data_IF_560603267224
#
_entry.id   IF_560603267224
#
_cell.length_a   1.000
_cell.length_b   1.000
_cell.length_c   1.000
_cell.angle_alpha   90.00
_cell.angle_beta   90.00
_cell.angle_gamma   90.00
#
_symmetry.space_group_name_H-M   'P 1'
#
loop_
_entity.id
_entity.type
_entity.pdbx_description
1 polymer ?
#
# COMPACT_ATOMS: atom_id res chain seq x y z
N UNK A 1 -9.03 16.68 4.00
CA UNK A 1 -10.24 15.85 4.86
C UNK A 1 -9.59 15.86 6.53
N UNK A 2 -10.30 15.52 7.12
CA UNK A 2 -10.26 15.14 8.65
C UNK A 2 -10.07 13.68 8.86
N UNK A 3 -9.23 12.71 9.50
CA UNK A 3 -9.49 11.45 10.22
C UNK A 3 -10.76 10.88 10.84
N UNK A 4 -11.43 10.10 10.71
CA UNK A 4 -12.34 8.99 11.24
C UNK A 4 -12.19 9.13 12.35
N UNK A 5 -12.16 9.54 14.05
CA UNK A 5 -11.59 9.09 14.87
C UNK A 5 -12.47 9.05 16.13
N UNK A 6 -13.03 7.83 16.12
CA UNK A 6 -13.69 7.69 17.62
C UNK A 6 -12.82 8.09 18.48
N UNK A 7 -13.66 8.91 19.42
CA UNK A 7 -12.78 9.16 20.72
C UNK A 7 -12.84 8.16 21.85
N UNK A 8 -14.21 7.64 22.04
CA UNK A 8 -14.64 6.80 23.02
C UNK A 8 -14.16 5.46 22.57
N UNK A 9 -13.64 5.17 21.39
CA UNK A 9 -12.73 3.71 21.34
C UNK A 9 -10.97 3.39 21.61
N UNK A 10 -11.50 2.19 22.53
CA UNK A 10 -9.37 1.97 22.74
C UNK A 10 -8.78 1.80 21.45
N UNK A 11 -7.88 2.33 21.42
CA UNK A 11 -6.60 1.46 20.56
C UNK A 11 -5.56 1.59 21.12
N UNK A 12 -4.45 0.34 20.32
CA UNK A 12 -3.71 0.12 21.16
C UNK A 12 -2.52 1.37 21.00
N UNK A 13 -1.39 1.76 21.85
CA UNK A 13 -0.76 2.85 22.29
C UNK A 13 0.56 3.11 21.31
N UNK A 14 1.07 2.08 20.37
CA UNK A 14 1.63 1.49 18.88
C UNK A 14 0.66 1.93 17.94
N UNK A 15 0.11 1.91 17.88
CA UNK A 15 -1.19 2.83 16.80
C UNK A 15 -1.23 3.91 16.80
N UNK A 16 -1.57 4.85 18.06
CA UNK A 16 -1.56 6.12 18.05
C UNK A 16 -0.57 6.55 18.07
N UNK A 17 0.60 6.19 18.81
CA UNK A 17 1.67 6.83 18.28
C UNK A 17 2.27 6.93 16.96
N UNK A 18 1.54 6.08 15.76
CA UNK A 18 1.85 5.51 14.63
C UNK A 18 1.04 6.63 13.64
N UNK A 19 -0.09 6.59 14.02
CA UNK A 19 -1.21 7.54 13.35
C UNK A 19 -0.64 9.16 13.75
N UNK A 20 0.12 9.43 15.22
CA UNK A 20 0.01 10.41 15.26
C UNK A 20 1.32 10.87 14.10
N UNK A 21 1.91 10.08 13.78
CA UNK A 21 2.95 10.48 13.06
C UNK A 21 4.62 10.50 13.39
N UNK A 22 4.37 10.17 14.97
CA UNK A 22 5.82 10.11 15.65
C UNK A 22 7.23 8.93 15.37
N UNK A 23 6.48 7.54 15.07
CA UNK A 23 7.05 6.79 14.55
C UNK A 23 6.51 5.32 14.05
N UNK A 24 7.19 4.65 13.78
CA UNK A 24 6.65 3.16 13.38
C UNK A 24 6.06 2.83 14.31
N UNK A 25 5.11 1.14 14.35
CA UNK A 25 4.53 0.61 15.10
C UNK A 25 5.93 -0.10 16.04
N UNK A 26 6.22 -0.70 15.57
CA UNK A 26 7.51 -1.36 15.99
C UNK A 26 8.37 -0.61 16.64
N UNK A 27 8.68 0.86 16.40
CA UNK A 27 9.39 1.92 17.03
C UNK A 27 8.50 2.39 18.05
N UNK A 28 7.40 2.20 18.06
CA UNK A 28 6.79 2.75 19.25
C UNK A 28 6.55 1.98 20.27
N UNK A 29 6.49 0.70 19.85
CA UNK A 29 6.76 -0.96 20.85
C UNK A 29 7.87 -0.61 21.38
N UNK A 30 9.41 -0.31 20.79
CA UNK A 30 10.87 -0.20 21.54
C UNK A 30 11.12 1.21 22.44
N UNK A 31 9.66 2.37 21.75
CA UNK A 31 10.08 3.10 23.28
C UNK A 31 9.29 3.28 24.13
N UNK A 32 8.23 2.27 24.07
CA UNK A 32 7.43 1.70 25.37
C UNK A 32 7.95 0.75 25.94
N UNK A 33 8.89 0.19 25.71
CA UNK A 33 9.39 -0.90 26.56
C UNK A 33 10.73 -0.48 27.57
N UNK A 34 11.32 0.89 26.79
CA UNK A 34 12.52 1.70 27.18
C UNK A 34 12.14 2.71 27.90
N UNK A 35 10.48 3.00 28.25
CA UNK A 35 9.90 3.74 29.48
C UNK A 35 9.89 5.05 28.95
N UNK A 36 10.17 4.99 27.59
CA UNK A 36 10.19 6.48 27.09
C UNK A 36 8.40 6.72 26.43
N UNK A 37 8.19 6.44 26.72
CA UNK A 37 6.52 6.82 26.65
C UNK A 37 5.56 6.89 28.24
N UNK A 38 4.96 7.97 28.18
CA UNK A 38 4.18 8.33 29.16
C UNK A 38 2.23 8.25 28.53
N UNK A 39 1.43 7.93 29.59
CA UNK A 39 -0.10 8.25 29.31
C UNK A 39 -0.58 9.25 30.33
N UNK A 40 -1.10 10.29 30.29
CA UNK A 40 -1.69 10.69 31.65
C UNK A 40 -0.23 10.92 32.80
N UNK A 41 1.02 11.16 32.48
CA UNK A 41 1.92 11.28 33.18
C UNK A 41 2.40 9.65 33.63
N UNK A 42 1.48 8.70 33.87
CA UNK A 42 2.20 7.33 33.83
C UNK A 42 2.88 7.04 32.75
N UNK A 43 4.31 6.42 33.06
CA UNK A 43 4.82 5.32 32.29
C UNK A 43 3.96 3.97 31.34
N UNK A 44 3.64 3.74 30.59
CA UNK A 44 3.21 3.12 29.71
C UNK A 44 3.83 2.18 29.65
N UNK A 45 2.95 1.16 29.78
CA UNK A 45 3.42 -0.96 29.64
C UNK A 45 3.10 -1.17 27.95
N UNK A 46 3.89 -2.43 27.52
CA UNK A 46 3.64 -3.02 26.61
C UNK A 46 2.27 -3.36 26.25
N UNK A 47 1.58 -3.76 24.96
CA UNK A 47 0.32 -3.34 25.14
C UNK A 47 -0.33 -2.83 25.14
N UNK A 48 0.02 -1.62 26.13
CA UNK A 48 -1.32 -0.63 26.40
C UNK A 48 -2.69 -0.07 25.15
N UNK A 49 -3.44 -0.10 26.02
CA UNK A 49 -4.47 0.56 25.09
C UNK A 49 -4.93 1.67 25.83
N UNK A 50 -5.35 2.81 24.91
CA UNK A 50 -6.35 4.48 25.49
C UNK A 50 -6.53 4.72 24.78
N UNK A 51 -7.75 5.75 25.55
CA UNK A 51 -8.69 5.91 24.19
C UNK A 51 -7.99 7.65 23.82
N UNK A 52 -8.35 8.05 22.72
CA UNK A 52 -7.97 8.87 21.69
C UNK A 52 -7.72 10.35 22.86
N UNK A 53 -8.67 10.77 23.32
CA UNK A 53 -8.31 12.12 24.28
C UNK A 53 -7.71 11.85 25.57
N UNK A 54 -6.94 11.33 26.07
CA UNK A 54 -5.97 11.03 26.95
C UNK A 54 -4.37 11.38 26.44
N UNK A 55 -3.52 12.52 27.33
CA UNK A 55 -2.33 12.63 26.74
C UNK A 55 -1.66 11.90 27.30
N UNK A 56 -0.62 11.85 26.19
CA UNK A 56 0.77 10.75 25.38
C UNK A 56 1.25 11.78 25.70
N UNK A 57 3.03 11.60 25.72
CA UNK A 57 3.91 12.09 25.73
C UNK A 57 4.89 11.25 25.55
N UNK A 58 6.44 11.41 24.47
CA UNK A 58 7.51 10.74 24.19
C UNK A 58 8.77 11.37 24.39
N UNK A 59 9.53 11.01 25.52
CA UNK A 59 10.77 11.36 25.80
C UNK A 59 10.32 12.60 26.15
N UNK A 60 9.67 12.81 27.22
CA UNK A 60 9.01 14.27 27.97
C UNK A 60 7.75 15.35 26.68
N UNK A 61 8.37 14.95 25.24
CA UNK A 61 7.89 15.75 24.64
C UNK A 61 5.95 15.51 24.06
N UNK A 62 4.68 16.54 24.49
CA UNK A 62 3.33 15.79 23.94
C UNK A 62 3.23 15.72 22.22
N UNK A 63 2.45 14.38 22.80
CA UNK A 63 2.27 13.86 21.10
C UNK A 63 0.95 14.84 20.68
N UNK A 64 0.90 15.58 19.42
CA UNK A 64 -0.17 16.33 18.79
C UNK A 64 -0.19 15.28 17.68
N UNK A 65 -1.80 14.88 17.58
CA UNK A 65 -2.20 14.12 16.53
C UNK A 65 -2.74 14.82 15.10
N UNK A 66 -1.81 14.42 14.33
CA UNK A 66 -1.89 15.10 12.59
C UNK A 66 -3.67 14.47 12.55
N UNK A 67 -4.65 15.36 12.18
CA UNK A 67 -5.92 15.49 11.95
C UNK A 67 -5.98 15.32 10.25
N UNK A 68 -5.24 16.03 9.64
CA UNK A 68 -5.75 16.28 8.64
C UNK A 68 -5.11 14.68 7.92
N UNK A 69 -6.04 14.11 6.71
CA UNK A 69 -6.01 12.62 6.59
C UNK A 69 -5.04 13.40 4.80
N UNK A 70 -4.09 12.57 4.40
CA UNK A 70 -3.29 12.58 3.55
C UNK A 70 -3.39 10.97 2.58
N UNK A 71 -3.64 11.27 1.52
CA UNK A 71 -3.34 10.04 0.04
C UNK A 71 -3.52 10.48 -1.07
N UNK A 72 -1.98 10.03 -0.85
CA UNK A 72 -1.74 10.57 -2.81
C UNK A 72 -1.54 9.41 -3.56
N UNK A 73 -1.45 9.50 -4.87
CA UNK A 73 -0.75 8.63 -5.91
C UNK A 73 0.37 8.90 -6.56
N UNK A 74 1.08 7.89 -6.12
CA UNK A 74 2.90 8.44 -7.17
C UNK A 74 2.74 7.47 -8.08
N UNK A 75 3.66 8.04 -8.92
CA UNK A 75 3.76 6.86 -9.94
C UNK A 75 5.63 6.91 -9.88
N UNK A 76 5.41 5.48 -8.97
CA UNK A 76 7.29 4.82 -8.91
C UNK A 76 7.80 4.49 -9.77
N UNK A 77 9.04 5.07 -9.92
CA UNK A 77 9.65 4.40 -10.79
C UNK A 77 10.09 3.51 -10.57
N UNK A 78 11.11 2.43 -11.67
CA UNK A 78 12.05 1.31 -11.28
C UNK A 78 13.04 1.88 -10.85
N UNK A 79 13.80 0.65 -9.59
CA UNK A 79 14.77 1.34 -8.92
C UNK A 79 14.50 1.37 -7.05
N UNK A 80 13.33 1.70 -7.10
CA UNK A 80 12.97 2.48 -5.73
C UNK A 80 12.49 1.30 -5.18
N UNK A 81 12.36 0.79 -3.85
CA UNK A 81 11.60 0.03 -3.13
C UNK A 81 10.63 0.60 -2.13
N UNK A 82 10.00 -0.47 -2.06
CA UNK A 82 8.62 0.08 -1.30
C UNK A 82 8.38 0.15 0.18
N UNK A 83 9.90 0.37 0.67
CA UNK A 83 10.30 -0.11 2.27
C UNK A 83 10.36 1.35 3.02
N UNK A 84 10.03 1.34 4.41
CA UNK A 84 9.98 1.99 5.31
C UNK A 84 11.49 2.58 5.85
N UNK A 85 12.47 1.19 5.75
CA UNK A 85 13.84 1.41 6.08
C UNK A 85 14.66 2.25 5.44
N UNK A 86 14.89 3.18 6.01
CA UNK A 86 15.68 4.52 5.97
C UNK A 86 17.03 3.75 5.32
N UNK A 87 17.71 2.63 6.12
CA UNK A 87 18.70 2.01 5.70
C UNK A 87 19.26 1.37 3.96
N UNK A 88 17.45 1.80 3.49
CA UNK A 88 18.11 1.35 1.97
C UNK A 88 17.99 3.00 1.69
N UNK A 89 18.98 3.54 1.05
CA UNK A 89 18.69 4.75 -0.23
C UNK A 89 18.04 4.70 -0.86
N UNK A 90 17.47 3.43 -1.34
CA UNK A 90 16.08 3.52 -2.78
C UNK A 90 14.89 3.58 -2.43
N UNK A 91 14.68 4.27 -0.85
CA UNK A 91 13.40 3.51 -0.48
C UNK A 91 12.30 4.77 -0.76
N UNK A 92 11.02 4.46 -0.88
CA UNK A 92 10.22 5.49 -1.62
C UNK A 92 9.62 5.91 -0.44
N UNK A 93 9.96 6.72 0.72
CA UNK A 93 9.31 7.42 1.59
C UNK A 93 10.46 8.54 1.60
N UNK A 94 11.93 8.41 1.42
CA UNK A 94 12.79 9.58 1.51
C UNK A 94 12.68 10.08 -0.07
N UNK A 95 12.92 8.95 -1.16
CA UNK A 95 12.35 9.41 -2.36
C UNK A 95 11.21 10.69 -2.75
N UNK A 96 10.20 10.48 -2.09
CA UNK A 96 8.92 11.15 -2.34
C UNK A 96 9.12 12.25 -1.25
N UNK A 97 9.68 12.32 -0.51
CA UNK A 97 10.07 13.54 0.68
C UNK A 97 9.01 14.21 1.25
N UNK A 98 7.56 13.23 1.15
CA UNK A 98 6.34 14.28 1.46
C UNK A 98 6.57 15.07 3.14
N UNK A 99 5.70 15.87 3.50
CA UNK A 99 6.23 16.70 4.61
C UNK A 99 5.69 15.84 5.60
N UNK A 100 4.76 15.31 6.11
CA UNK A 100 4.43 14.51 6.99
C UNK A 100 4.57 13.19 6.59
N UNK A 101 4.81 12.17 7.74
CA UNK A 101 4.80 11.38 7.86
C UNK A 101 3.73 9.95 7.31
N UNK A 102 3.72 9.54 5.86
CA UNK A 102 3.29 8.88 5.20
C UNK A 102 3.54 7.06 4.65
N UNK A 103 2.84 6.49 4.63
CA UNK A 103 3.47 4.80 4.39
C UNK A 103 2.76 4.61 3.07
N UNK A 104 3.65 3.20 2.18
CA UNK A 104 2.55 3.11 0.98
C UNK A 104 1.76 1.83 1.47
N UNK A 105 0.55 1.98 0.28
CA UNK A 105 -0.60 1.01 0.97
C UNK A 105 0.08 -0.10 -0.36
N UNK A 106 0.21 -1.56 0.36
CA UNK A 106 0.86 -2.06 -0.56
C UNK A 106 2.47 -2.40 -1.02
N UNK A 107 2.69 -3.01 -1.56
CA UNK A 107 3.67 -2.70 -2.29
C UNK A 107 4.21 -2.96 -3.73
N UNK A 108 5.17 -2.27 -4.53
CA UNK A 108 5.27 -3.05 -6.22
C UNK A 108 7.30 -3.42 -5.61
N UNK A 109 7.24 -3.78 -6.58
CA UNK A 109 9.09 -4.42 -6.61
C UNK A 109 9.74 -3.87 -7.55
N UNK A 110 11.17 -3.72 -6.52
CA UNK A 110 12.10 -3.02 -7.22
C UNK A 110 12.29 -2.84 -9.12
N UNK A 111 11.79 -3.79 -9.15
CA UNK A 111 11.79 -3.86 -10.76
C UNK A 111 10.57 -3.56 -11.29
N UNK A 112 9.52 -2.75 -10.74
CA UNK A 112 8.53 -2.65 -11.25
C UNK A 112 7.90 -1.09 -11.06
N UNK A 113 7.31 -0.65 -11.69
CA UNK A 113 6.95 0.59 -11.55
C UNK A 113 5.42 1.26 -12.05
N UNK A 114 4.70 2.31 -11.61
CA UNK A 114 3.46 2.74 -12.01
C UNK A 114 2.77 3.14 -10.22
N UNK A 115 1.42 3.03 -11.03
CA UNK A 115 0.88 3.35 -9.29
C UNK A 115 1.26 2.86 -8.04
N UNK A 116 1.08 3.39 -7.06
CA UNK A 116 0.96 3.18 -5.79
C UNK A 116 0.44 4.08 -4.76
N UNK A 117 -0.01 3.82 -4.30
CA UNK A 117 -0.84 4.85 -2.75
C UNK A 117 -0.29 5.06 -1.61
N UNK A 118 -0.10 6.49 -1.27
CA UNK A 118 0.65 6.25 -0.27
C UNK A 118 -0.40 7.04 0.96
N UNK A 119 -0.63 6.83 1.96
CA UNK A 119 -1.62 7.63 3.10
C UNK A 119 -0.72 7.65 4.67
N UNK A 120 -1.50 8.51 5.18
CA UNK A 120 -0.88 8.86 7.00
C UNK A 120 -1.84 8.32 7.82
N UNK A 121 -3.19 7.12 6.99
CA UNK A 121 -4.32 6.49 7.72
C UNK A 121 -4.07 5.15 7.66
N UNK A 122 -4.35 4.39 8.74
CA UNK A 122 -3.88 3.13 8.41
C UNK A 122 -5.37 2.05 8.27
N UNK A 123 -6.25 2.92 8.90
CA UNK A 123 -7.79 2.60 8.76
C UNK A 123 -7.57 2.30 6.43
N UNK A 124 -7.86 3.11 6.18
CA UNK A 124 -7.19 3.03 4.63
C UNK A 124 -6.18 1.96 4.24
N UNK A 125 -5.13 1.38 4.51
CA UNK A 125 -4.12 0.79 4.71
C UNK A 125 -4.91 -0.86 4.48
N UNK A 126 -6.26 -1.06 6.08
CA UNK A 126 -6.59 -1.82 5.72
C UNK A 126 -7.24 -2.53 5.27
N UNK A 127 -8.23 -1.51 4.68
CA UNK A 127 -9.15 -1.70 3.53
C UNK A 127 -8.22 -2.05 2.28
N UNK A 128 -7.50 -1.59 1.81
CA UNK A 128 -6.90 -1.70 0.47
C UNK A 128 -6.18 -3.23 0.63
N UNK A 129 -5.78 -3.31 1.84
CA UNK A 129 -4.79 -4.18 1.63
C UNK A 129 -5.21 -5.73 2.12
N UNK A 130 -6.42 -5.99 2.70
CA UNK A 130 -6.71 -6.86 2.97
C UNK A 130 -7.54 -7.97 1.64
N UNK A 131 -6.54 -8.87 1.57
CA UNK A 131 -6.98 -9.88 0.68
C UNK A 131 -7.80 -10.73 0.47
N UNK A 132 -8.88 -10.74 1.47
CA UNK A 132 -10.09 -11.26 1.28
C UNK A 132 -11.14 -10.43 0.19
N UNK A 133 -11.17 -8.70 0.13
CA UNK A 133 -12.03 -8.17 -0.40
C UNK A 133 -11.50 -8.03 -1.97
N UNK A 134 -10.83 -8.95 -2.86
CA UNK A 134 -10.88 -9.02 -3.72
C UNK A 134 -10.40 -7.77 -4.51
N UNK A 135 -9.77 -6.83 -3.99
CA UNK A 135 -9.57 -5.38 -4.72
C UNK A 135 -8.79 -5.49 -5.79
N UNK A 136 -9.45 -5.43 -7.05
CA UNK A 136 -8.61 -4.96 -8.68
C UNK A 136 -7.48 -3.90 -8.51
N UNK A 137 -6.60 -5.14 -8.66
CA UNK A 137 -5.08 -4.44 -9.35
C UNK A 137 -4.96 -4.48 -10.27
N UNK A 138 -4.66 -3.28 -11.78
CA UNK A 138 -4.61 -3.73 -13.30
C UNK A 138 -2.93 -3.08 -13.65
N UNK A 139 -2.34 -3.78 -14.33
CA UNK A 139 -1.38 -3.69 -14.79
C UNK A 139 -1.05 -4.36 -16.45
N UNK A 140 -0.01 -3.38 -16.72
CA UNK A 140 0.16 -3.38 -18.07
C UNK A 140 1.26 -4.05 -18.33
N UNK A 141 2.17 -5.37 -19.26
CA UNK A 141 2.82 -6.58 -18.46
C UNK A 141 3.48 -6.55 -20.36
N UNK A 142 4.83 -5.86 -20.48
CA UNK A 142 5.52 -6.34 -21.57
C UNK A 142 6.20 -7.61 -21.76
N UNK A 143 6.54 -8.81 -22.23
CA UNK A 143 7.28 -9.79 -22.26
C UNK A 143 7.82 -9.62 -23.51
N UNK A 144 9.09 -10.98 -23.44
CA UNK A 144 9.77 -11.46 -24.33
C UNK A 144 9.72 -11.57 -25.83
N UNK A 145 8.80 -12.09 -26.12
CA UNK A 145 8.01 -13.16 -26.87
C UNK A 145 6.56 -12.94 -27.38
N UNK A 146 5.69 -12.68 -28.47
CA UNK A 146 4.38 -12.58 -28.93
C UNK A 146 3.71 -13.28 -27.93
N UNK A 147 2.19 -12.74 -27.08
CA UNK A 147 1.20 -13.14 -26.68
C UNK A 147 0.33 -13.52 -27.55
N UNK A 148 -0.67 -14.62 -27.07
CA UNK A 148 -2.07 -15.45 -28.54
C UNK A 148 -2.85 -15.85 -27.53
N UNK A 149 -4.15 -15.95 -28.21
CA UNK A 149 -5.29 -16.27 -27.23
C UNK A 149 -5.53 -18.03 -26.48
N UNK A 150 -3.95 -18.34 -26.80
CA UNK A 150 -4.01 -19.72 -26.07
C UNK A 150 -3.37 -19.24 -24.58
N UNK A 151 -1.92 -18.18 -25.00
CA UNK A 151 -1.84 -17.29 -23.27
C UNK A 151 -2.53 -16.59 -22.94
N UNK A 152 -3.38 -15.70 -23.38
CA UNK A 152 -4.63 -15.40 -22.32
C UNK A 152 -5.83 -16.42 -21.83
N UNK A 153 -5.95 -17.36 -22.69
CA UNK A 153 -6.93 -18.41 -21.87
C UNK A 153 -6.05 -18.86 -20.89
N UNK A 154 -5.02 -20.00 -20.62
CA UNK A 154 -3.91 -20.45 -19.57
C UNK A 154 -3.70 -19.28 -18.78
N UNK A 155 -3.32 -18.14 -19.09
CA UNK A 155 -2.86 -17.08 -17.79
C UNK A 155 -4.28 -16.61 -16.97
N UNK A 156 -5.49 -16.79 -17.38
CA UNK A 156 -6.54 -16.05 -17.28
C UNK A 156 -7.30 -17.31 -16.12
N UNK A 157 -7.15 -18.61 -16.34
CA UNK A 157 -7.79 -19.47 -15.77
C UNK A 157 -7.46 -20.23 -14.08
N UNK A 158 -5.97 -19.55 -13.73
CA UNK A 158 -5.33 -19.45 -12.76
C UNK A 158 -4.25 -20.71 -13.00
N UNK A 159 -3.16 -20.73 -12.45
CA UNK A 159 -1.52 -21.34 -12.54
C UNK A 159 -1.19 -21.70 -11.02
N UNK A 160 -0.98 -22.95 -10.92
CA UNK A 160 0.00 -23.59 -10.04
C UNK A 160 1.27 -22.75 -9.91
N UNK A 161 1.52 -21.46 -8.71
CA UNK A 161 2.64 -21.13 -8.27
C UNK A 161 3.20 -21.62 -6.81
N UNK A 162 4.24 -21.43 -6.40
CA UNK A 162 4.33 -21.44 -5.00
C UNK A 162 3.59 -22.02 -3.82
N UNK A 163 3.24 -23.12 -4.47
CA UNK A 163 2.70 -24.54 -3.83
C UNK A 163 0.89 -24.09 -3.87
N UNK A 164 0.52 -23.16 -4.68
CA UNK A 164 -1.18 -22.97 -4.83
C UNK A 164 -1.39 -22.24 -5.47
N UNK A 165 -2.56 -22.43 -6.34
CA UNK A 165 -3.37 -22.37 -7.50
C UNK A 165 -3.42 -20.68 -7.51
N UNK A 166 -3.58 -19.65 -8.45
CA UNK A 166 -3.77 -18.47 -8.53
C UNK A 166 -5.49 -18.42 -9.02
N UNK A 167 -5.94 -17.22 -8.30
CA UNK A 167 -7.37 -17.26 -8.59
C UNK A 167 -7.52 -17.14 -9.71
N UNK A 168 -8.79 -16.57 -10.73
CA UNK A 168 -8.52 -16.45 -11.81
C UNK A 168 -8.77 -14.70 -12.42
N UNK A 169 -8.71 -14.49 -13.35
CA UNK A 169 -8.10 -13.14 -13.29
C UNK A 169 -8.30 -12.83 -14.72
N UNK A 170 -8.97 -11.33 -15.02
CA UNK A 170 -9.20 -10.98 -16.23
C UNK A 170 -7.65 -10.35 -17.13
N UNK A 171 -7.73 -11.23 -18.69
CA UNK A 171 -6.39 -10.71 -19.18
C UNK A 171 -6.92 -10.69 -20.67
N UNK A 172 -6.03 -9.67 -21.59
CA UNK A 172 -6.49 -8.81 -23.29
C UNK A 172 -5.20 -8.38 -23.49
N UNK A 173 -4.99 -8.98 -24.55
CA UNK A 173 -3.73 -8.61 -25.46
C UNK A 173 -3.94 -6.92 -26.01
N UNK A 174 -2.83 -6.03 -25.79
CA UNK A 174 -2.86 -4.98 -26.58
C UNK A 174 -1.97 -4.58 -27.63
N UNK A 175 -0.60 -5.42 -27.63
CA UNK A 175 -0.03 -5.50 -28.40
C UNK A 175 0.48 -6.87 -28.58
N UNK A 176 1.40 -7.09 -29.66
CA UNK A 176 2.18 -8.41 -29.82
C UNK A 176 2.83 -8.75 -29.12
N UNK A 177 3.61 -8.34 -28.02
CA UNK A 177 4.60 -8.51 -26.80
C UNK A 177 3.45 -7.54 -25.45
N UNK A 178 2.83 -7.24 -25.61
CA UNK A 178 2.18 -6.86 -24.26
C UNK A 178 0.55 -6.93 -24.00
N UNK A 179 0.21 -7.47 -23.06
CA UNK A 179 -0.99 -7.66 -22.18
C UNK A 179 -1.58 -6.82 -21.13
N UNK A 180 -2.85 -6.56 -21.01
CA UNK A 180 -3.07 -6.01 -19.25
C UNK A 180 -3.31 -7.32 -18.67
N UNK A 181 -3.61 -6.98 -17.20
CA UNK A 181 -3.81 -8.21 -16.29
C UNK A 181 -4.66 -7.30 -14.67
N UNK A 182 -5.67 -7.82 -14.88
CA UNK A 182 -6.36 -7.78 -13.50
C UNK A 182 -6.43 -8.55 -12.24
N UNK A 183 -5.52 -7.75 -11.23
CA UNK A 183 -5.51 -9.30 -10.10
C UNK A 183 -6.24 -8.79 -8.97
N UNK A 184 -7.03 -9.70 -8.30
CA UNK A 184 -7.62 -9.22 -6.86
C UNK A 184 -6.70 -9.89 -5.89
N UNK A 185 -5.71 -10.44 -6.14
CA UNK A 185 -4.98 -10.84 -5.02
C UNK A 185 -3.58 -10.42 -5.05
N UNK A 186 -2.90 -10.65 -4.19
CA UNK A 186 -1.13 -10.19 -4.25
C UNK A 186 -0.60 -10.95 -3.27
N UNK A 187 0.14 -12.15 -4.22
CA UNK A 187 0.92 -13.07 -4.20
C UNK A 187 2.57 -12.78 -4.69
N UNK A 188 3.68 -12.63 -4.24
CA UNK A 188 4.60 -12.60 -4.44
C UNK A 188 5.26 -12.23 -5.64
N UNK A 189 5.36 -11.50 -6.30
CA UNK A 189 5.98 -11.45 -7.71
C UNK A 189 5.11 -12.11 -9.03
N UNK A 190 3.71 -12.00 -8.18
CA UNK A 190 2.72 -13.02 -9.19
C UNK A 190 2.91 -13.13 -10.55
N UNK A 191 2.80 -11.64 -10.90
CA UNK A 191 2.71 -12.04 -12.65
C UNK A 191 3.88 -12.63 -13.22
N UNK A 192 4.96 -12.13 -12.74
CA UNK A 192 6.36 -13.15 -13.03
C UNK A 192 6.31 -14.18 -12.95
N UNK A 193 5.86 -14.59 -12.28
CA UNK A 193 5.98 -16.40 -11.64
C UNK A 193 4.96 -16.62 -12.40
N UNK A 194 3.68 -16.25 -12.92
CA UNK A 194 2.81 -16.68 -13.90
C UNK A 194 3.12 -16.91 -15.75
N UNK A 195 3.87 -15.58 -16.16
CA UNK A 195 4.53 -15.38 -16.76
C UNK A 195 5.79 -16.95 -17.27
N UNK A 196 6.67 -16.41 -15.56
CA UNK A 196 7.40 -18.22 -16.00
C UNK A 196 6.68 -19.52 -16.34
N UNK A 197 6.02 -19.36 -15.52
CA UNK A 197 5.02 -20.85 -15.67
C UNK A 197 4.57 -21.10 -17.16
N UNK A 198 4.01 -20.17 -18.21
CA UNK A 198 3.73 -20.02 -19.63
C UNK A 198 4.79 -19.84 -20.27
N UNK A 199 6.32 -20.19 -20.12
CA UNK A 199 7.57 -19.97 -20.50
C UNK A 199 7.60 -18.30 -21.11
N UNK A 200 7.35 -17.26 -20.38
CA UNK A 200 7.39 -16.08 -20.74
C UNK A 200 8.29 -15.33 -19.76
N UNK A 201 9.37 -14.17 -20.14
CA UNK A 201 10.02 -13.65 -19.49
C UNK A 201 9.20 -11.95 -19.44
N UNK A 202 8.65 -11.72 -18.17
CA UNK A 202 8.31 -9.95 -18.07
C UNK A 202 9.53 -9.16 -18.26
N UNK A 203 9.78 -8.12 -19.11
CA UNK A 203 10.58 -7.15 -19.65
C UNK A 203 9.97 -5.63 -19.15
N UNK A 204 9.19 -5.66 -19.00
CA UNK A 204 8.48 -4.35 -18.05
C UNK A 204 7.12 -4.68 -17.89
N UNK A 205 6.92 -4.24 -16.02
CA UNK A 205 5.78 -4.25 -15.41
C UNK A 205 5.17 -3.06 -14.79
N UNK A 206 4.25 -2.15 -15.32
CA UNK A 206 3.76 -0.96 -14.64
C UNK A 206 2.60 -1.52 -14.45
N UNK A 207 2.11 -0.60 -12.98
CA UNK A 207 0.73 -0.72 -12.30
C UNK A 207 0.04 0.36 -12.72
N UNK A 208 -0.92 0.90 -13.35
CA UNK A 208 -2.16 1.44 -14.11
C UNK A 208 -3.64 2.13 -12.88
N UNK A 209 -3.75 1.23 -12.57
CA UNK A 209 -5.04 1.39 -11.56
C UNK A 209 -4.63 0.72 -10.36
N UNK A 210 -5.66 1.15 -9.04
CA UNK A 210 -6.06 0.40 -7.51
C UNK A 210 -7.21 0.89 -7.76
N UNK A 211 -8.21 -0.34 -7.47
CA UNK A 211 -9.49 0.18 -7.63
C UNK A 211 -10.19 1.07 -8.37
N UNK A 212 -10.53 2.35 -8.28
CA UNK A 212 -10.81 3.77 -8.42
C UNK A 212 -9.90 4.74 -8.98
N UNK A 213 -8.63 4.43 -8.28
CA UNK A 213 -8.08 5.20 -8.83
C UNK A 213 -6.83 4.87 -10.13
N UNK A 214 -6.74 5.48 -10.86
CA UNK A 214 -6.27 5.37 -12.03
C UNK A 214 -4.46 6.64 -12.26
N UNK A 215 -3.46 5.88 -12.79
CA UNK A 215 -2.06 6.59 -12.79
C UNK A 215 -2.39 7.69 -13.55
N UNK A 216 -3.43 7.44 -14.92
CA UNK A 216 -3.60 8.30 -15.70
C UNK A 216 -2.57 9.20 -16.35
N UNK A 217 -2.39 10.75 -16.39
CA UNK A 217 -0.45 10.89 -16.77
C UNK A 217 0.22 11.83 -15.71
N UNK A 218 -0.17 11.00 -14.86
CA UNK A 218 1.13 11.19 -13.59
C UNK A 218 2.41 11.02 -13.94
N UNK A 219 3.04 11.97 -13.88
CA UNK A 219 4.57 11.57 -14.85
C UNK A 219 5.73 10.78 -13.80
N UNK A 220 6.29 10.38 -13.83
CA UNK A 220 7.13 9.39 -13.22
C UNK A 220 8.24 9.91 -12.22
N UNK A 221 7.96 9.35 -11.05
CA UNK A 221 8.76 10.17 -9.87
C UNK A 221 8.23 10.82 -9.22
N UNK A 222 6.70 11.23 -9.50
CA UNK A 222 5.75 12.28 -9.32
C UNK A 222 4.55 11.88 -7.85
N UNK A 223 3.82 12.47 -7.42
CA UNK A 223 2.91 12.31 -7.16
C UNK A 223 1.57 13.27 -6.86
N UNK A 224 0.57 12.97 -7.14
CA UNK A 224 -0.28 13.85 -6.64
C UNK A 224 -1.61 13.48 -5.72
N UNK A 225 -2.53 14.55 -4.98
CA UNK A 225 -3.50 14.00 -4.53
C UNK A 225 -4.50 13.45 -4.79
N UNK A 226 -4.91 12.33 -4.38
CA UNK A 226 -6.24 11.62 -4.98
C UNK A 226 -7.32 12.35 -4.38
N UNK A 227 -8.17 12.76 -5.16
CA UNK A 227 -9.70 13.61 -5.70
C UNK A 227 -10.06 13.35 -4.18
N UNK A 228 -11.31 14.50 -4.34
CA UNK A 228 -12.72 14.09 -3.19
C UNK A 228 -13.54 13.16 -3.72
N UNK A 229 -13.60 13.35 -4.99
CA UNK A 229 -14.29 12.32 -5.81
C UNK A 229 -13.54 10.58 -5.31
N UNK A 230 -12.85 10.40 -6.24
CA UNK A 230 -11.91 9.21 -6.36
C UNK A 230 -11.51 8.98 -4.87
N UNK A 231 -11.63 9.85 -3.49
CA UNK A 231 -11.65 9.09 -2.19
C UNK A 231 -13.24 8.90 -1.73
N UNK A 232 -14.08 9.50 -2.47
CA UNK A 232 -15.32 9.51 -1.98
C UNK A 232 -15.78 7.92 -2.70
N UNK A 233 -15.47 7.59 -3.62
CA UNK A 233 -15.89 6.53 -4.35
C UNK A 233 -14.92 4.92 -4.10
N UNK A 234 -13.73 5.66 -3.56
CA UNK A 234 -12.75 4.39 -2.37
C UNK A 234 -13.39 3.75 -1.30
N UNK A 235 -14.15 4.97 -0.23
CA UNK A 235 -14.33 4.21 0.65
C UNK A 235 -15.93 4.30 0.60
N UNK A 236 -16.82 4.53 -0.32
CA UNK A 236 -17.96 3.59 -0.02
C UNK A 236 -17.64 2.19 -1.07
N UNK A 237 -16.79 1.61 -1.97
CA UNK A 237 -16.46 0.05 -2.71
C UNK A 237 -15.14 -0.16 -1.47
N UNK A 238 -14.79 0.22 -0.47
CA UNK A 238 -14.21 -0.09 1.37
C UNK A 238 -15.42 -0.82 1.64
N UNK A 239 -16.50 -0.15 1.88
CA UNK A 239 -17.64 -0.12 3.17
C UNK A 239 -18.51 -1.44 2.39
N UNK A 240 -18.49 -1.60 1.07
CA UNK A 240 -19.63 -2.94 0.49
C UNK A 240 -18.81 -4.21 0.89
N UNK A 241 -17.20 -3.81 0.86
CA UNK A 241 -16.52 -4.95 0.89
C UNK A 241 -16.24 -5.44 2.26
N UNK A 242 -16.82 -5.23 3.40
CA UNK A 242 -16.98 -5.17 5.06
C UNK A 242 -18.14 -6.13 5.79
#
# INVERSE_FOLDING_TARGET
MKKNISLDEEIRLNKYLSDAGVCSRREADRLIEKGLVKVDGVTASMGMKILPKQKVSVKGKPVVREEKMVLIAVNKPVGIECTSDRSNRDNIIDYIGYPTRIYNIGRLDKNSHGLILMTNDGSIVNGISKSSNSHEKEYVVKVNKPVNNEFVRKMSSGIKILNRVTKPCKVWITDKNEFHIILTEGINRQIRRLCEALGYRVLDLKRIRIMNINLGRLKEGTYRNVTPEELRELKKMLSENN
#
